data_IF_312005889148
#
_entry.id   IF_312005889148
#
_cell.length_a   1.000
_cell.length_b   1.000
_cell.length_c   1.000
_cell.angle_alpha   90.00
_cell.angle_beta   90.00
_cell.angle_gamma   90.00
#
_symmetry.space_group_name_H-M   'P 1'
#
loop_
_entity.id
_entity.type
_entity.pdbx_description
1 polymer ?
#
# COMPACT_ATOMS: atom_id res chain seq x y z
N UNK A 1 10.65 15.79 7.22
CA UNK A 1 11.04 14.81 5.92
C UNK A 1 10.04 14.30 5.67
N UNK A 2 10.06 14.34 4.24
CA UNK A 2 9.11 13.22 3.46
C UNK A 2 9.41 11.92 2.74
N UNK A 3 8.12 11.24 2.76
CA UNK A 3 8.32 9.81 1.59
C UNK A 3 7.30 9.65 0.67
N UNK A 4 8.04 8.71 0.07
CA UNK A 4 6.76 8.40 -1.47
C UNK A 4 7.21 6.56 -1.08
N UNK A 5 5.35 6.32 -1.17
CA UNK A 5 4.90 5.11 -1.12
C UNK A 5 4.24 4.82 -2.28
N UNK A 6 4.91 3.83 -3.47
CA UNK A 6 4.68 3.48 -5.00
C UNK A 6 3.29 2.37 -4.79
N UNK A 7 1.74 2.86 -4.92
CA UNK A 7 0.79 1.74 -4.72
C UNK A 7 0.39 2.19 -5.71
N UNK A 8 0.49 1.85 -7.05
CA UNK A 8 -0.26 2.00 -8.39
C UNK A 8 -0.23 0.62 -8.79
N UNK A 9 0.58 -0.54 -8.25
CA UNK A 9 0.81 -1.53 -9.14
C UNK A 9 -0.55 -2.41 -9.23
N UNK A 10 -0.49 -3.43 -9.89
CA UNK A 10 -2.07 -4.13 -10.05
C UNK A 10 -1.98 -5.38 -9.00
N UNK A 11 -1.31 -5.61 -8.22
CA UNK A 11 -1.05 -6.83 -7.44
C UNK A 11 -0.97 -8.36 -8.09
N UNK A 12 -1.01 -8.19 -9.18
CA UNK A 12 -1.73 -9.42 -9.78
C UNK A 12 -0.88 -11.15 -9.14
N UNK A 13 0.28 -10.76 -8.86
CA UNK A 13 0.51 -12.25 -7.61
C UNK A 13 -0.11 -12.45 -6.51
N UNK A 14 -1.06 -11.85 -6.08
CA UNK A 14 -1.84 -11.89 -4.88
C UNK A 14 -3.31 -11.92 -4.89
N UNK A 15 -3.38 -12.25 -6.34
CA UNK A 15 -4.99 -12.67 -6.63
C UNK A 15 -5.19 -14.05 -5.88
N UNK A 16 -6.32 -14.42 -5.10
CA UNK A 16 -7.56 -13.77 -5.14
C UNK A 16 -7.38 -12.23 -4.73
N UNK A 17 -7.07 -11.81 -3.43
CA UNK A 17 -7.18 -10.93 -3.03
C UNK A 17 -6.95 -9.91 -3.32
N UNK A 18 -6.23 -9.24 -4.35
CA UNK A 18 -5.87 -8.08 -4.86
C UNK A 18 -7.14 -7.93 -6.21
N UNK A 19 -8.38 -8.47 -6.34
CA UNK A 19 -9.82 -8.68 -7.10
C UNK A 19 -10.02 -7.10 -6.66
N UNK A 20 -10.72 -7.10 -5.20
CA UNK A 20 -11.11 -5.93 -4.39
C UNK A 20 -11.04 -5.61 -3.47
N UNK A 21 -9.22 -5.36 -3.39
CA UNK A 21 -8.64 -4.25 -2.82
C UNK A 21 -7.20 -4.17 -3.49
N UNK A 22 -6.87 -2.93 -2.94
CA UNK A 22 -5.04 -2.58 -3.47
C UNK A 22 -4.78 -3.55 -2.70
N UNK A 23 -3.28 -4.20 -3.14
CA UNK A 23 -2.39 -4.61 -2.70
C UNK A 23 -2.09 -3.97 -1.40
N UNK A 24 -1.41 -2.81 -1.42
CA UNK A 24 -1.18 -2.00 -0.03
C UNK A 24 -2.24 -2.49 1.44
N UNK A 25 -3.24 -2.59 0.99
CA UNK A 25 -4.46 -2.44 1.95
C UNK A 25 -4.45 -4.37 2.43
N UNK A 26 -3.88 -5.23 1.50
CA UNK A 26 -3.90 -6.30 2.01
C UNK A 26 -3.56 -6.61 3.32
N UNK A 27 -3.92 -7.45 4.23
CA UNK A 27 -3.56 -7.96 5.42
C UNK A 27 -2.26 -8.78 5.55
N UNK A 28 -0.83 -8.42 6.09
CA UNK A 28 -0.03 -8.92 6.59
C UNK A 28 0.06 -8.85 8.33
N UNK A 29 -0.13 -10.46 9.03
CA UNK A 29 0.15 -10.35 9.88
C UNK A 29 -0.60 -9.48 11.29
N UNK A 30 -2.33 -9.62 10.51
CA UNK A 30 -3.16 -8.82 10.62
C UNK A 30 -3.38 -7.37 10.87
N UNK A 31 -2.23 -7.00 9.79
CA UNK A 31 -2.42 -5.23 10.03
C UNK A 31 -2.25 -5.10 8.43
N UNK A 32 -2.53 -4.30 7.79
CA UNK A 32 -2.12 -3.73 6.03
C UNK A 32 -0.89 -3.78 6.30
N UNK A 33 -0.49 -4.10 4.61
CA UNK A 33 1.08 -3.94 4.10
C UNK A 33 1.44 -2.40 4.58
N UNK A 34 0.39 -1.65 3.95
CA UNK A 34 0.75 -0.35 3.99
C UNK A 34 0.98 0.61 5.66
N UNK A 35 0.46 0.19 6.50
CA UNK A 35 0.85 0.29 7.62
C UNK A 35 2.15 -0.18 8.56
N UNK A 36 2.86 -1.22 8.00
CA UNK A 36 4.01 -1.47 8.27
C UNK A 36 5.08 -0.61 7.59
N UNK A 37 4.93 -0.02 6.38
CA UNK A 37 5.40 0.65 6.14
C UNK A 37 5.44 2.13 6.77
N UNK A 38 4.39 2.72 6.76
CA UNK A 38 4.06 4.34 8.12
C UNK A 38 4.55 3.68 8.95
N UNK A 39 4.41 2.77 9.70
CA UNK A 39 5.43 2.67 11.18
C UNK A 39 7.03 2.68 10.95
N UNK A 40 7.32 2.18 10.35
CA UNK A 40 9.10 2.04 9.73
C UNK A 40 8.91 3.66 9.26
N UNK A 41 8.57 4.08 8.19
CA UNK A 41 9.24 5.59 8.14
C UNK A 41 8.46 6.50 9.44
N UNK A 42 7.53 6.62 10.41
CA UNK A 42 7.81 7.12 11.64
C UNK A 42 8.79 7.19 12.62
N UNK A 43 8.98 5.78 12.34
CA UNK A 43 9.96 5.36 13.47
C UNK A 43 11.71 6.36 12.55
N UNK A 44 11.65 6.40 11.62
CA UNK A 44 12.27 7.23 11.06
C UNK A 44 12.62 8.80 10.75
N UNK A 45 11.11 9.08 11.51
CA UNK A 45 11.18 10.70 11.71
C UNK A 45 10.51 10.80 10.36
N UNK A 46 10.29 10.57 9.99
CA UNK A 46 9.18 11.06 8.35
C UNK A 46 7.77 11.78 8.81
N UNK A 47 7.69 12.72 8.38
CA UNK A 47 6.41 13.40 9.13
C UNK A 47 5.35 13.55 7.94
N UNK A 48 5.61 13.28 7.00
CA UNK A 48 5.17 13.66 5.52
C UNK A 48 5.04 12.26 4.79
N UNK A 49 3.76 11.62 4.28
CA UNK A 49 3.73 10.19 3.08
C UNK A 49 2.91 10.71 2.15
N UNK A 50 3.22 10.88 0.99
CA UNK A 50 2.46 10.69 -0.10
C UNK A 50 2.47 9.54 -0.75
N UNK A 51 1.37 9.27 -1.00
CA UNK A 51 1.22 7.64 -1.71
C UNK A 51 1.03 8.40 -3.02
N UNK A 52 1.66 7.67 -4.09
CA UNK A 52 1.58 8.12 -5.89
C UNK A 52 0.31 6.48 -5.91
N UNK A 53 -0.62 6.52 -6.36
CA UNK A 53 -1.98 5.60 -5.92
C UNK A 53 -1.78 5.83 -7.96
N UNK A 54 -2.83 4.77 -8.37
CA UNK A 54 -3.11 4.60 -9.62
C UNK A 54 -4.37 4.46 -9.32
N UNK A 55 -5.26 4.69 -10.51
CA UNK A 55 -6.91 4.26 -10.88
C UNK A 55 -6.86 2.86 -11.21
N UNK A 56 -7.35 1.95 -9.98
CA UNK A 56 -7.96 0.81 -9.99
C UNK A 56 -9.57 1.15 -10.60
N UNK A 57 -8.60 0.63 -12.37
CA UNK A 57 -10.18 -0.13 -12.71
C UNK A 57 -10.47 -1.61 -12.13
N UNK A 58 -11.61 -1.83 -11.52
CA UNK A 58 -11.69 -3.16 -11.30
C UNK A 58 -12.12 -3.92 -12.57
N UNK A 59 -11.15 -4.90 -12.86
CA UNK A 59 -11.37 -5.46 -14.33
C UNK A 59 -12.54 -6.12 -14.00
N UNK A 60 -13.49 -5.64 -15.34
CA UNK A 60 -14.30 -6.14 -15.34
C UNK A 60 -14.98 -7.53 -15.46
#
# INVERSE_FOLDING_TARGET
>A
MKALILVGGFGTRLRPLTFSMPKPLVDFGNKPMLLHQIEALKAAGVTEVVLAINHQQPEA
#
